data_IF_897529141380
#
_entry.id   IF_897529141380
#
_cell.length_a   1.000
_cell.length_b   1.000
_cell.length_c   1.000
_cell.angle_alpha   90.00
_cell.angle_beta   90.00
_cell.angle_gamma   90.00
#
_symmetry.space_group_name_H-M   'P 1'
#
loop_
_entity.id
_entity.type
_entity.pdbx_description
1 polymer ?
#
# COMPACT_ATOMS: atom_id res chain seq x y z
N UNK A 1 -22.49 9.85 20.87
CA UNK A 1 -20.79 10.44 20.06
C UNK A 1 -21.29 12.12 20.00
N UNK A 2 -20.65 13.04 20.93
CA UNK A 2 -21.15 14.51 20.43
C UNK A 2 -20.60 15.48 19.87
N UNK A 3 -20.80 16.45 19.33
CA UNK A 3 -20.36 17.57 19.18
C UNK A 3 -19.01 17.88 19.68
N UNK A 4 -18.60 17.53 20.88
CA UNK A 4 -17.54 18.06 21.86
C UNK A 4 -16.43 17.58 21.59
N UNK A 5 -16.83 16.46 21.01
CA UNK A 5 -15.51 15.24 20.53
C UNK A 5 -14.91 15.50 19.06
N UNK A 6 -15.76 15.86 18.10
CA UNK A 6 -15.62 16.38 16.81
C UNK A 6 -14.78 17.57 16.94
N UNK A 7 -14.87 18.65 17.49
CA UNK A 7 -14.29 20.13 17.62
C UNK A 7 -12.96 19.69 18.49
N UNK A 8 -12.91 18.77 19.41
CA UNK A 8 -11.29 18.41 20.40
C UNK A 8 -10.57 17.77 18.91
N UNK A 9 -11.01 16.70 18.33
CA UNK A 9 -10.40 16.27 16.80
C UNK A 9 -9.89 17.22 16.36
N UNK A 10 -10.45 18.30 15.62
CA UNK A 10 -10.37 19.15 14.88
C UNK A 10 -9.36 20.10 15.55
N UNK A 11 -9.44 20.68 16.35
CA UNK A 11 -8.43 21.47 17.39
C UNK A 11 -6.79 20.78 17.45
N UNK A 12 -6.90 19.34 17.73
CA UNK A 12 -5.47 18.32 17.83
C UNK A 12 -5.48 18.48 16.42
N UNK A 13 -5.80 18.25 15.77
CA UNK A 13 -5.23 18.18 14.13
C UNK A 13 -4.69 19.92 13.77
N UNK A 14 -5.29 20.67 14.11
CA UNK A 14 -5.02 21.87 13.76
C UNK A 14 -3.53 22.50 14.60
N UNK A 15 -3.42 21.14 15.62
CA UNK A 15 -2.74 21.61 16.40
C UNK A 15 -1.24 21.01 16.32
N UNK A 16 -1.35 19.83 15.13
CA UNK A 16 -0.24 18.73 14.85
C UNK A 16 -0.43 17.72 16.34
N UNK A 17 -1.41 17.37 17.18
CA UNK A 17 -1.30 16.41 18.64
C UNK A 17 -2.38 15.51 18.18
N UNK A 18 -2.76 14.91 16.70
CA UNK A 18 -3.63 13.80 16.58
C UNK A 18 -2.42 12.86 17.06
N UNK A 19 -2.91 11.94 17.22
CA UNK A 19 -2.02 10.39 17.66
C UNK A 19 -2.17 9.84 16.43
N UNK A 20 -0.92 9.26 15.66
CA UNK A 20 -1.55 8.78 14.22
C UNK A 20 -2.10 7.38 14.33
N UNK A 21 -3.12 7.47 13.77
CA UNK A 21 -4.35 6.47 13.83
C UNK A 21 -3.35 5.30 13.51
N UNK A 22 -3.94 3.85 14.53
CA UNK A 22 -2.85 2.69 14.56
C UNK A 22 -3.25 2.37 13.10
N UNK A 23 -2.96 1.10 12.57
CA UNK A 23 -2.63 0.32 11.40
C UNK A 23 -3.71 -0.70 11.51
N UNK A 24 -5.16 -0.25 10.66
CA UNK A 24 -6.58 -0.49 10.86
C UNK A 24 -6.20 -2.14 9.97
N UNK A 25 -5.97 -3.78 10.53
CA UNK A 25 -6.31 -4.51 9.99
C UNK A 25 -7.43 -5.29 8.93
N UNK A 26 -8.48 -4.46 8.67
CA UNK A 26 -9.59 -4.94 8.23
C UNK A 26 -9.80 -3.88 6.83
N UNK A 27 -8.75 -3.23 6.83
CA UNK A 27 -8.17 -2.17 5.55
C UNK A 27 -7.35 -3.07 4.97
N UNK A 28 -7.39 -2.67 3.39
CA UNK A 28 -6.82 -2.88 2.50
C UNK A 28 -6.25 -1.82 1.91
N UNK A 29 -4.56 -1.98 1.99
CA UNK A 29 -3.71 -0.74 1.26
C UNK A 29 -2.76 -1.03 0.30
N UNK A 30 -2.08 -0.43 -0.50
CA UNK A 30 -1.57 -1.06 -1.59
C UNK A 30 -0.29 -0.88 -0.93
N UNK A 31 0.76 -1.80 -1.34
CA UNK A 31 2.15 -2.51 -1.10
C UNK A 31 2.62 -2.27 -2.30
N UNK A 32 2.61 -2.18 -3.88
CA UNK A 32 3.34 -1.95 -4.55
C UNK A 32 2.81 -1.91 -5.99
N UNK A 33 3.57 -0.88 -6.58
CA UNK A 33 3.12 -1.14 -8.25
C UNK A 33 4.17 -1.62 -8.91
N UNK A 34 4.17 -2.60 -10.12
CA UNK A 34 5.24 -2.81 -10.67
C UNK A 34 4.97 -3.88 -11.97
N UNK A 35 5.80 -3.96 -12.51
CA UNK A 35 5.46 -4.92 -13.99
C UNK A 35 5.19 -5.96 -13.59
N UNK A 36 3.92 -6.50 -14.51
CA UNK A 36 2.95 -7.71 -14.38
C UNK A 36 3.52 -9.02 -13.75
N UNK A 37 4.86 -9.04 -15.22
CA UNK A 37 6.02 -10.31 -14.69
C UNK A 37 6.52 -10.28 -13.42
N UNK A 38 6.94 -9.10 -12.68
CA UNK A 38 6.96 -9.40 -11.58
C UNK A 38 6.71 -9.40 -10.62
N UNK A 39 5.07 -9.21 -10.30
CA UNK A 39 4.10 -9.47 -9.47
C UNK A 39 4.08 -10.87 -8.92
N UNK A 40 4.15 -12.03 -9.46
CA UNK A 40 3.92 -13.09 -9.17
C UNK A 40 4.88 -14.04 -8.36
N UNK A 41 6.09 -13.42 -8.43
CA UNK A 41 7.67 -13.61 -7.48
C UNK A 41 7.82 -13.00 -6.38
N UNK A 42 7.34 -11.62 -6.23
CA UNK A 42 6.65 -10.60 -5.21
C UNK A 42 5.44 -11.01 -4.58
N UNK A 43 4.56 -11.61 -5.00
CA UNK A 43 3.59 -12.20 -4.16
C UNK A 43 3.74 -13.38 -3.62
N UNK A 44 4.39 -14.84 -4.08
CA UNK A 44 5.09 -15.92 -3.73
C UNK A 44 6.05 -15.30 -2.44
N UNK A 45 6.57 -14.59 -2.76
CA UNK A 45 7.57 -14.04 -1.88
C UNK A 45 6.42 -13.82 -0.24
N UNK A 46 6.23 -12.71 -0.40
CA UNK A 46 4.78 -12.28 0.69
C UNK A 46 4.33 -13.29 1.42
N UNK A 47 3.59 -14.55 0.63
CA UNK A 47 2.92 -15.64 1.12
C UNK A 47 3.85 -16.73 2.00
N UNK A 48 4.93 -16.55 1.38
CA UNK A 48 5.69 -17.75 1.94
C UNK A 48 6.74 -17.34 3.20
N UNK A 49 6.74 -15.57 3.71
CA UNK A 49 6.85 -14.72 4.82
C UNK A 49 5.64 -14.81 5.71
N UNK A 50 4.60 -15.32 5.24
CA UNK A 50 3.28 -15.32 6.33
C UNK A 50 2.61 -13.42 5.77
N UNK A 51 2.53 -13.17 4.78
CA UNK A 51 2.00 -12.02 4.50
C UNK A 51 0.95 -12.35 3.71
N UNK A 52 -0.03 -12.27 3.76
CA UNK A 52 -1.08 -12.40 2.70
C UNK A 52 -1.27 -11.13 1.90
N UNK A 53 -0.93 -11.85 0.93
CA UNK A 53 -1.14 -10.51 -0.51
C UNK A 53 -2.02 -10.91 -1.58
N UNK A 54 -3.01 -9.69 -1.90
CA UNK A 54 -3.42 -10.06 -3.65
C UNK A 54 -3.08 -8.95 -4.60
N UNK A 55 -2.69 -9.23 -5.93
CA UNK A 55 -2.52 -8.86 -7.04
C UNK A 55 -3.60 -8.45 -7.75
N UNK A 56 -3.89 -7.11 -8.84
CA UNK A 56 -4.74 -7.00 -9.36
C UNK A 56 -3.92 -6.24 -10.67
N UNK A 57 -4.16 -6.93 -12.13
CA UNK A 57 -3.75 -6.48 -13.34
C UNK A 57 -4.09 -5.37 -13.10
N UNK A 58 -3.24 -4.36 -13.55
CA UNK A 58 -3.15 -2.79 -13.62
C UNK A 58 -2.83 -2.76 -15.76
N UNK A 59 -4.16 -3.04 -16.36
CA UNK A 59 -3.66 -2.81 -17.34
C UNK A 59 -4.63 -1.31 -18.14
N UNK A 60 -3.56 -0.31 -17.62
CA UNK A 60 -3.38 1.11 -18.13
C UNK A 60 -3.85 1.44 -19.79
N UNK A 61 -5.16 1.54 -20.08
CA UNK A 61 -5.13 2.57 -21.33
C UNK A 61 -4.31 3.08 -21.26
N UNK A 62 -3.23 3.89 -21.96
CA UNK A 62 -2.19 4.91 -21.85
C UNK A 62 -2.29 5.59 -22.70
N UNK A 63 -2.89 7.03 -22.53
CA UNK A 63 -3.21 8.31 -22.93
C UNK A 63 -1.77 8.69 -22.85
N UNK A 64 -0.92 8.50 -21.56
CA UNK A 64 0.51 9.50 -20.96
C UNK A 64 1.46 8.86 -21.17
N UNK A 65 1.07 7.21 -21.90
CA UNK A 65 2.29 6.85 -21.55
C UNK A 65 3.72 6.82 -20.49
N UNK A 66 3.16 6.78 -19.25
CA UNK A 66 4.32 6.63 -18.19
C UNK A 66 4.96 5.29 -17.44
N UNK A 67 3.96 3.83 -18.51
CA UNK A 67 4.80 2.67 -18.40
C UNK A 67 4.57 2.04 -19.50
N UNK A 68 5.59 1.53 -20.42
CA UNK A 68 6.20 0.59 -21.41
C UNK A 68 5.16 -1.01 -21.67
N UNK A 69 4.75 -1.32 -20.26
CA UNK A 69 4.46 -2.86 -20.09
C UNK A 69 3.13 -2.72 -19.11
N UNK A 70 2.44 -3.45 -19.37
CA UNK A 70 1.43 -4.30 -18.26
C UNK A 70 2.08 -4.22 -17.01
N UNK A 71 1.16 -3.55 -15.62
CA UNK A 71 1.57 -2.89 -14.30
C UNK A 71 0.81 -3.93 -13.68
N UNK A 72 1.14 -4.50 -12.18
CA UNK A 72 0.33 -4.92 -11.38
C UNK A 72 0.07 -4.40 -10.37
N UNK A 73 -1.23 -4.10 -8.90
CA UNK A 73 -0.98 -3.58 -7.63
C UNK A 73 -0.89 -4.83 -7.18
N UNK A 74 -0.12 -4.69 -6.14
CA UNK A 74 0.12 -5.68 -4.51
C UNK A 74 -0.95 -4.81 -3.48
N UNK A 75 -1.72 -5.71 -2.99
CA UNK A 75 -2.43 -5.05 -1.80
C UNK A 75 -2.44 -6.01 -0.47
N UNK A 76 -2.14 -5.14 0.78
CA UNK A 76 -1.95 -6.17 2.08
C UNK A 76 -3.21 -5.31 2.82
N UNK A 77 -3.06 -6.34 4.09
CA UNK A 77 -3.83 -5.10 4.98
C UNK A 77 -2.59 -4.47 5.79
N UNK A 78 -3.22 -3.47 6.11
CA UNK A 78 -2.94 -2.14 6.49
C UNK A 78 -1.72 -2.24 7.80
N UNK A 79 -2.14 -3.01 8.70
CA UNK A 79 -1.23 -3.48 9.53
C UNK A 79 0.12 -4.25 9.37
N UNK A 80 -0.18 -5.01 7.80
CA UNK A 80 1.11 -5.56 7.09
C UNK A 80 2.06 -5.04 6.29
N UNK A 81 1.53 -3.60 5.96
CA UNK A 81 1.64 -3.05 5.03
C UNK A 81 3.68 -2.40 5.03
N UNK A 82 4.27 -2.16 6.14
CA UNK A 82 5.59 -1.86 6.50
C UNK A 82 6.22 -3.03 6.38
N UNK A 83 5.99 -4.20 7.16
CA UNK A 83 6.30 -5.46 6.65
C UNK A 83 6.57 -6.01 5.11
N UNK A 84 5.09 -5.84 4.49
CA UNK A 84 5.41 -6.33 3.27
C UNK A 84 6.73 -5.01 1.93
N UNK A 85 6.36 -4.02 2.65
CA UNK A 85 7.29 -2.80 1.34
C UNK A 85 8.63 -3.32 1.84
N UNK A 86 8.96 -3.98 3.27
CA UNK A 86 10.38 -4.37 3.90
C UNK A 86 11.06 -5.42 2.68
N UNK A 87 9.95 -6.99 2.57
CA UNK A 87 10.28 -7.69 2.01
C UNK A 87 10.53 -7.17 0.51
N UNK A 88 9.22 -6.60 -0.18
CA UNK A 88 9.67 -5.65 -1.57
C UNK A 88 10.68 -5.10 -1.92
N UNK A 89 11.19 -4.11 -1.05
CA UNK A 89 12.78 -3.64 -0.84
C UNK A 89 14.19 -4.65 -1.02
N UNK A 90 13.48 -5.44 -0.10
CA UNK A 90 15.17 -6.52 -0.14
C UNK A 90 14.89 -7.03 -1.32
N UNK A 91 13.90 -7.97 -1.94
CA UNK A 91 13.79 -8.21 -2.88
C UNK A 91 14.26 -7.41 -4.21
N UNK A 92 13.45 -6.32 -4.49
CA UNK A 92 14.01 -5.60 -5.80
C UNK A 92 15.14 -4.82 -5.69
N UNK A 93 15.85 -5.13 -4.64
CA UNK A 93 16.98 -4.19 -4.33
C UNK A 93 16.71 -2.42 -4.13
N UNK A 94 15.25 -2.31 -4.06
CA UNK A 94 14.89 -0.52 -4.26
C UNK A 94 13.81 -0.41 -3.52
N UNK A 95 13.36 0.78 -2.70
CA UNK A 95 12.00 1.07 -2.64
C UNK A 95 10.73 0.48 -3.75
N UNK A 96 9.62 -0.01 -3.20
CA UNK A 96 8.67 -0.27 -4.27
C UNK A 96 7.58 1.37 -4.35
N UNK A 97 7.66 1.25 -5.57
CA UNK A 97 6.67 2.77 -6.36
C UNK A 97 5.15 2.10 -5.91
N UNK A 98 4.33 3.36 -5.78
CA UNK A 98 3.02 3.01 -5.43
C UNK A 98 2.25 3.97 -6.83
N UNK A 99 1.37 3.75 -7.21
CA UNK A 99 0.52 4.32 -8.40
C UNK A 99 0.49 5.86 -8.32
N UNK A 100 0.16 6.01 -7.09
CA UNK A 100 -0.88 7.11 -6.21
C UNK A 100 -2.12 7.08 -6.79
N UNK A 101 -3.27 7.90 -6.48
CA UNK A 101 -4.73 7.70 -6.60
C UNK A 101 -4.52 9.05 -8.04
#
# INVERSE_FOLDING_TARGET
>A
MGLRDEWKAAVDWLLGRDEPKPPDPDRTVEAAWLPLWQSQMVTDELVAQGVPAVVTDDYSINPMMTTREPMARIFVTEDRREEAEEIIAALLGHEPRHRGL
#
